data_IF_982166138160
#
_entry.id   IF_982166138160
#
_cell.length_a   1.000
_cell.length_b   1.000
_cell.length_c   1.000
_cell.angle_alpha   90.00
_cell.angle_beta   90.00
_cell.angle_gamma   90.00
#
_symmetry.space_group_name_H-M   'P 1'
#
loop_
_entity.id
_entity.type
_entity.pdbx_description
1 polymer ?
#
# COMPACT_ATOMS: atom_id res chain seq x y z
N UNK A 1 13.24 -21.12 15.14
CA UNK A 1 13.43 -21.85 13.34
C UNK A 1 13.92 -20.29 11.98
N UNK A 2 14.65 -20.84 11.60
CA UNK A 2 15.58 -19.99 10.57
C UNK A 2 14.81 -19.39 9.46
N UNK A 3 13.93 -18.68 9.85
CA UNK A 3 13.40 -17.91 8.43
C UNK A 3 14.22 -17.25 7.44
N UNK A 4 14.37 -18.22 6.37
CA UNK A 4 15.44 -17.80 5.32
C UNK A 4 15.21 -16.97 3.86
N UNK A 5 13.99 -15.75 4.17
CA UNK A 5 13.22 -15.47 2.68
C UNK A 5 12.90 -13.85 3.08
N UNK A 6 14.18 -13.26 3.50
CA UNK A 6 14.61 -11.39 4.27
C UNK A 6 14.88 -10.37 3.08
N UNK A 7 14.06 -9.41 2.44
CA UNK A 7 14.58 -8.87 1.58
C UNK A 7 16.29 -8.22 2.28
N UNK A 8 17.18 -7.82 1.42
CA UNK A 8 18.83 -7.22 1.90
C UNK A 8 18.65 -5.99 2.45
N UNK A 9 18.83 -5.73 3.73
CA UNK A 9 18.69 -4.24 4.50
C UNK A 9 18.36 -2.92 3.50
N UNK A 10 19.56 -2.76 2.14
CA UNK A 10 19.74 -2.28 1.29
C UNK A 10 18.25 -1.80 0.81
N UNK A 11 17.64 -2.51 0.34
CA UNK A 11 16.07 -2.70 -0.41
C UNK A 11 15.01 -1.61 0.92
N UNK A 12 15.46 -1.70 1.73
CA UNK A 12 14.88 -0.52 3.04
C UNK A 12 14.81 0.96 2.12
N UNK A 13 15.71 1.40 1.88
CA UNK A 13 16.06 3.00 1.48
C UNK A 13 15.26 2.98 0.25
N UNK A 14 15.08 1.94 -1.02
CA UNK A 14 14.38 2.07 -1.77
C UNK A 14 12.86 1.97 -1.96
N UNK A 15 12.31 1.14 -0.10
CA UNK A 15 11.42 1.13 -0.35
C UNK A 15 10.46 2.21 0.01
N UNK A 16 11.24 2.70 1.12
CA UNK A 16 11.31 4.17 1.90
C UNK A 16 10.82 5.27 0.71
N UNK A 17 11.85 5.96 -0.47
CA UNK A 17 11.80 6.29 -1.35
C UNK A 17 10.60 6.22 -2.05
N UNK A 18 10.37 5.11 -2.43
CA UNK A 18 9.00 4.64 -3.35
C UNK A 18 8.01 5.10 -2.57
N UNK A 19 7.38 4.70 -1.51
CA UNK A 19 6.36 5.29 -0.27
C UNK A 19 6.62 6.54 -0.21
N UNK A 20 7.43 7.60 0.16
CA UNK A 20 7.81 9.00 0.12
C UNK A 20 7.01 9.76 -0.87
N UNK A 21 7.69 8.65 -2.11
CA UNK A 21 7.47 10.14 -3.49
C UNK A 21 5.83 9.39 -4.17
N UNK A 22 5.89 8.31 -4.30
CA UNK A 22 4.45 7.47 -5.18
C UNK A 22 3.33 8.01 -4.39
N UNK A 23 3.11 7.87 -2.90
CA UNK A 23 1.89 8.15 -2.16
C UNK A 23 1.85 9.48 -2.16
N UNK A 24 2.20 10.44 -2.24
CA UNK A 24 2.19 12.11 -2.28
C UNK A 24 1.81 12.14 -3.29
N UNK A 25 1.87 11.94 -4.51
CA UNK A 25 1.83 11.83 -6.14
C UNK A 25 0.40 11.75 -6.28
N UNK A 26 0.44 10.50 -5.67
CA UNK A 26 -0.74 9.77 -6.08
C UNK A 26 -2.20 10.55 -5.11
N UNK A 27 -1.88 10.98 -3.81
CA UNK A 27 -3.24 12.15 -3.22
C UNK A 27 -2.99 13.15 -4.20
N UNK A 28 -2.07 13.83 -4.87
CA UNK A 28 -1.75 14.67 -5.78
C UNK A 28 -2.95 14.40 -6.88
N UNK A 29 -1.97 13.33 -7.69
CA UNK A 29 -2.94 12.89 -8.51
C UNK A 29 -4.83 12.98 -8.71
N UNK A 30 -5.19 12.07 -7.35
CA UNK A 30 -6.86 11.89 -6.98
C UNK A 30 -7.18 13.71 -6.47
N UNK A 31 -6.45 14.65 -6.02
CA UNK A 31 -6.70 15.98 -5.76
C UNK A 31 -6.97 16.66 -6.87
N UNK A 32 -6.08 16.70 -7.96
CA UNK A 32 -5.70 17.54 -9.11
C UNK A 32 -6.71 17.21 -10.24
N UNK A 33 -6.95 15.90 -10.37
CA UNK A 33 -8.07 14.98 -11.32
C UNK A 33 -7.24 15.56 -12.58
N UNK A 34 -7.60 16.55 -13.19
CA UNK A 34 -7.70 16.89 -14.74
C UNK A 34 -6.17 17.80 -14.56
N UNK A 35 -5.95 18.37 -13.88
CA UNK A 35 -5.04 19.12 -13.87
C UNK A 35 -3.36 18.90 -13.39
N UNK A 36 -3.13 17.77 -12.94
CA UNK A 36 -1.89 17.30 -13.38
C UNK A 36 -1.38 16.83 -14.14
N UNK A 37 0.09 17.20 -14.10
CA UNK A 37 0.65 17.68 -14.86
C UNK A 37 1.94 16.33 -16.28
N UNK A 38 1.57 15.49 -15.34
CA UNK A 38 1.87 13.82 -16.05
C UNK A 38 0.70 13.44 -16.72
N UNK A 39 1.01 13.29 -17.88
CA UNK A 39 -0.03 12.21 -18.71
C UNK A 39 0.61 11.26 -19.28
N UNK A 40 0.91 10.00 -19.24
CA UNK A 40 1.08 8.91 -19.80
C UNK A 40 0.21 8.04 -20.01
N UNK A 41 -0.16 7.90 -21.61
CA UNK A 41 -1.44 7.71 -22.24
C UNK A 41 -1.01 6.55 -23.47
N UNK A 42 -1.96 5.12 -23.11
CA UNK A 42 -1.13 4.24 -23.89
C UNK A 42 -2.63 4.47 -25.24
N UNK A 43 -2.33 4.27 -26.09
CA UNK A 43 -2.95 3.79 -27.14
C UNK A 43 -3.15 2.43 -27.34
N UNK A 44 -4.06 1.38 -27.43
CA UNK A 44 -4.30 0.08 -27.71
C UNK A 44 -5.39 -0.44 -28.96
N UNK A 45 -5.02 -0.85 -29.51
CA UNK A 45 -6.01 -0.73 -30.86
C UNK A 45 -7.23 -1.44 -29.87
N UNK A 46 -8.19 -1.51 -30.26
CA UNK A 46 -9.43 -2.46 -29.55
C UNK A 46 -10.31 -3.23 -30.66
N UNK A 47 -10.35 -4.32 -30.51
CA UNK A 47 -11.11 -4.78 -31.73
C UNK A 47 -12.54 -4.84 -31.85
N UNK A 48 -12.66 -4.53 -30.69
CA UNK A 48 -14.72 -4.55 -30.46
C UNK A 48 -15.25 -2.96 -30.58
N UNK A 49 -16.38 -3.05 -31.76
CA UNK A 49 -16.94 -1.95 -32.50
C UNK A 49 -17.95 -1.54 -31.06
N UNK A 50 -17.72 -0.40 -30.13
CA UNK A 50 -19.05 -0.20 -29.74
C UNK A 50 -18.42 0.79 -28.65
N UNK A 51 -19.14 1.96 -28.80
CA UNK A 51 -19.16 3.61 -28.08
C UNK A 51 -20.17 3.00 -26.62
N UNK A 52 -18.61 2.89 -25.53
CA UNK A 52 -18.92 2.51 -24.46
C UNK A 52 -18.59 3.85 -23.42
N UNK A 53 -19.40 4.61 -22.72
CA UNK A 53 -19.27 5.84 -22.12
C UNK A 53 -18.57 5.86 -20.73
N UNK A 54 -18.18 4.33 -20.40
CA UNK A 54 -17.60 3.89 -19.21
C UNK A 54 -15.85 3.95 -19.73
N UNK A 55 -15.84 3.46 -21.07
CA UNK A 55 -14.49 3.38 -21.83
C UNK A 55 -13.76 4.91 -22.97
N UNK A 56 -12.95 5.32 -22.63
CA UNK A 56 -12.61 6.46 -23.52
C UNK A 56 -11.81 5.75 -24.71
N UNK A 57 -12.89 5.69 -25.83
CA UNK A 57 -12.70 4.64 -27.11
C UNK A 57 -12.97 5.72 -28.07
N UNK A 58 -11.92 6.31 -28.58
CA UNK A 58 -11.81 6.82 -30.08
C UNK A 58 -11.15 6.79 -31.10
N UNK A 59 -11.89 6.50 -32.44
CA UNK A 59 -11.43 6.15 -33.71
C UNK A 59 -10.78 4.44 -33.51
N UNK A 60 -11.26 3.68 -32.91
CA UNK A 60 -11.02 2.00 -32.26
C UNK A 60 -9.92 2.26 -31.54
N UNK A 61 -9.45 3.38 -31.36
CA UNK A 61 -8.56 3.20 -30.29
C UNK A 61 -8.51 3.28 -28.80
N UNK A 62 -8.26 2.66 -28.17
CA UNK A 62 -9.15 2.85 -26.60
C UNK A 62 -7.71 3.83 -25.71
N UNK A 63 -7.74 5.04 -24.93
CA UNK A 63 -7.06 5.68 -24.29
C UNK A 63 -6.91 5.51 -23.33
N UNK A 64 -5.90 4.62 -22.54
CA UNK A 64 -5.49 4.64 -21.28
C UNK A 64 -4.19 5.37 -20.95
N UNK A 65 -4.63 6.05 -19.97
CA UNK A 65 -3.87 7.07 -18.85
C UNK A 65 -3.22 5.59 -17.64
N UNK A 66 -2.56 5.33 -18.29
CA UNK A 66 -1.42 4.79 -16.99
C UNK A 66 -0.92 5.24 -15.50
N UNK A 67 -1.10 6.46 -15.26
CA UNK A 67 -0.14 7.38 -14.13
C UNK A 67 -0.45 7.00 -13.13
N UNK A 68 -2.21 6.56 -12.64
CA UNK A 68 -2.14 6.44 -11.84
C UNK A 68 -2.03 4.74 -11.52
N UNK A 69 -2.28 3.64 -12.32
CA UNK A 69 -1.41 2.35 -12.42
C UNK A 69 -0.18 2.68 -11.86
N UNK A 70 0.82 3.46 -12.81
CA UNK A 70 2.63 3.65 -12.20
C UNK A 70 2.03 4.00 -10.54
N UNK A 71 1.95 4.75 -10.18
CA UNK A 71 1.48 5.73 -9.23
C UNK A 71 0.99 4.29 -8.03
N UNK A 72 0.31 3.97 -8.35
CA UNK A 72 -0.66 2.52 -7.60
C UNK A 72 0.55 1.44 -7.03
N UNK A 73 1.27 0.88 -8.57
CA UNK A 73 1.71 -0.40 -8.75
C UNK A 73 3.67 0.19 -7.52
N UNK A 74 3.46 1.77 -7.48
CA UNK A 74 4.86 2.20 -7.40
C UNK A 74 4.48 2.62 -5.34
N UNK A 75 3.44 2.82 -5.13
CA UNK A 75 2.57 2.59 -3.42
C UNK A 75 2.54 1.31 -2.94
N UNK A 76 2.21 0.31 -4.11
CA UNK A 76 2.03 -1.04 -3.34
C UNK A 76 3.11 -1.69 -3.24
N UNK A 77 4.30 -1.32 -4.09
CA UNK A 77 5.81 -1.87 -4.18
C UNK A 77 6.76 -1.51 -3.13
N UNK A 78 6.62 -0.18 -2.80
CA UNK A 78 6.75 0.45 -1.78
C UNK A 78 6.96 -0.01 -0.07
N UNK A 79 5.31 0.18 0.01
CA UNK A 79 4.84 -0.52 1.26
C UNK A 79 5.00 -1.81 1.36
N UNK A 80 5.49 -3.23 0.32
CA UNK A 80 5.86 -3.84 0.43
C UNK A 80 7.34 -4.36 0.89
N UNK A 81 7.74 -3.44 0.21
CA UNK A 81 9.33 -3.33 0.37
C UNK A 81 9.64 -3.19 1.84
N UNK A 82 9.18 -2.04 2.17
CA UNK A 82 9.12 -1.46 3.60
C UNK A 82 8.88 -2.55 4.71
N UNK A 83 7.68 -2.97 4.49
CA UNK A 83 6.99 -4.16 5.35
C UNK A 83 7.71 -5.22 5.92
N UNK A 84 8.62 -5.93 4.41
CA UNK A 84 9.32 -7.47 4.56
C UNK A 84 10.81 -7.40 4.39
N UNK A 85 11.14 -5.89 4.19
CA UNK A 85 12.80 -5.57 4.47
C UNK A 85 13.32 -6.11 5.73
N UNK A 86 14.57 -6.88 6.09
CA UNK A 86 15.56 -7.09 7.19
C UNK A 86 15.37 -5.89 8.16
N UNK A 87 15.78 -6.11 8.81
CA UNK A 87 16.16 -4.94 9.89
C UNK A 87 17.64 -4.99 10.74
N UNK A 88 18.36 -4.11 10.48
CA UNK A 88 19.64 -4.54 10.56
C UNK A 88 20.27 -5.25 11.79
N UNK A 89 19.22 -5.43 13.21
CA UNK A 89 19.63 -6.55 14.07
C UNK A 89 18.21 -6.99 14.03
N UNK A 90 18.11 -8.41 14.05
CA UNK A 90 16.88 -9.07 13.48
C UNK A 90 16.84 -9.79 14.56
N UNK A 91 16.44 -9.74 15.68
CA UNK A 91 15.66 -11.00 16.50
C UNK A 91 14.15 -11.14 16.58
N UNK A 92 14.23 -12.73 17.33
CA UNK A 92 12.96 -13.67 17.08
C UNK A 92 11.44 -12.66 17.42
N UNK A 93 11.95 -11.43 18.75
CA UNK A 93 10.75 -10.68 19.09
C UNK A 93 10.36 -10.01 17.81
N UNK A 94 11.27 -9.55 17.02
CA UNK A 94 11.04 -8.92 15.65
C UNK A 94 10.33 -9.60 14.87
N UNK A 95 11.04 -10.50 14.03
CA UNK A 95 10.10 -11.77 13.13
C UNK A 95 8.85 -11.39 13.80
N UNK A 96 8.35 -12.30 14.80
CA UNK A 96 7.20 -12.27 15.81
C UNK A 96 6.01 -10.65 15.90
N UNK A 97 6.94 -9.72 16.22
CA UNK A 97 6.49 -8.25 16.02
C UNK A 97 6.04 -7.85 14.41
N UNK A 98 6.72 -8.60 13.94
CA UNK A 98 6.29 -8.39 12.06
C UNK A 98 5.13 -8.96 11.81
N UNK A 99 4.99 -10.09 12.20
CA UNK A 99 3.84 -11.47 11.82
C UNK A 99 2.68 -10.68 12.25
N UNK A 100 2.68 -10.52 13.74
CA UNK A 100 1.79 -10.01 14.62
C UNK A 100 1.03 -8.58 13.77
N UNK A 101 2.11 -7.79 13.37
CA UNK A 101 1.72 -6.69 12.87
C UNK A 101 0.63 -7.04 11.30
N UNK A 102 1.46 -8.16 10.68
CA UNK A 102 0.29 -8.56 9.46
C UNK A 102 -0.72 -8.94 9.72
N UNK A 103 -0.89 -10.23 10.66
CA UNK A 103 -2.36 -10.04 11.09
C UNK A 103 -2.99 -9.24 11.35
N UNK A 104 -2.50 -8.27 11.86
CA UNK A 104 -3.23 -7.07 11.97
C UNK A 104 -4.01 -6.11 11.29
N UNK A 105 -3.11 -5.79 10.30
CA UNK A 105 -3.44 -5.44 8.99
C UNK A 105 -4.70 -6.45 7.83
N UNK A 106 -4.57 -7.90 7.76
CA UNK A 106 -5.47 -8.46 7.53
C UNK A 106 -6.56 -8.27 8.30
N UNK A 107 -6.91 -8.36 9.46
CA UNK A 107 -8.19 -8.26 10.71
C UNK A 107 -8.85 -7.15 10.14
N UNK A 108 -8.11 -5.63 10.44
CA UNK A 108 -8.48 -4.38 10.01
C UNK A 108 -8.85 -4.15 8.62
N UNK A 109 -8.37 -4.98 8.10
CA UNK A 109 -8.41 -4.58 5.97
C UNK A 109 -9.91 -5.53 6.15
N UNK A 110 -10.26 -6.73 6.20
CA UNK A 110 -11.35 -7.48 6.50
C UNK A 110 -12.44 -7.04 7.42
N UNK A 111 -12.11 -6.44 8.35
CA UNK A 111 -13.48 -5.27 9.22
C UNK A 111 -13.84 -4.63 8.11
N UNK A 112 -13.18 -3.49 7.90
CA UNK A 112 -13.46 -2.53 6.85
C UNK A 112 -14.30 -2.71 5.54
N UNK A 113 -13.44 -3.92 5.39
CA UNK A 113 -14.76 -4.65 4.17
C UNK A 113 -15.53 -4.90 4.09
N UNK A 114 -16.08 -5.65 5.57
CA UNK A 114 -16.95 -6.28 5.49
C UNK A 114 -18.10 -4.98 6.06
N UNK A 115 -17.82 -3.53 6.73
CA UNK A 115 -18.78 -2.45 6.99
C UNK A 115 -18.40 -1.56 5.24
N UNK A 116 -18.05 -1.46 4.45
CA UNK A 116 -18.09 -1.22 3.16
C UNK A 116 -19.24 -2.14 2.36
N UNK A 117 -19.43 -3.75 2.31
CA UNK A 117 -20.43 -4.51 1.91
C UNK A 117 -21.59 -3.80 2.43
N UNK A 118 -21.77 -3.82 3.66
CA UNK A 118 -23.10 -3.36 4.19
C UNK A 118 -23.80 -1.84 4.13
N UNK A 119 -22.29 -0.80 4.45
CA UNK A 119 -22.99 0.62 3.75
C UNK A 119 -22.72 1.43 3.12
N UNK A 120 -22.30 0.66 1.96
CA UNK A 120 -21.37 1.52 0.55
C UNK A 120 -22.29 0.55 -0.60
N UNK A 121 -22.72 1.11 -1.80
CA UNK A 121 -23.37 0.59 -2.65
C UNK A 121 -23.19 1.42 -3.54
N UNK A 122 -23.56 1.37 -4.85
CA UNK A 122 -23.31 1.43 -6.52
C UNK A 122 -21.62 1.91 -6.63
N UNK A 123 -21.70 2.40 -7.58
CA UNK A 123 -20.40 3.39 -7.99
C UNK A 123 -19.85 3.87 -6.87
N UNK A 124 -19.74 3.85 -5.71
CA UNK A 124 -19.14 4.49 -4.98
C UNK A 124 -18.32 3.23 -4.14
N UNK A 125 -18.92 1.96 -4.28
CA UNK A 125 -18.27 1.03 -3.81
C UNK A 125 -17.19 0.51 -4.59
N UNK A 126 -16.74 0.54 -5.71
CA UNK A 126 -15.73 0.14 -6.72
C UNK A 126 -14.46 1.10 -6.08
N UNK A 127 -14.59 2.49 -6.34
CA UNK A 127 -13.91 3.55 -5.20
C UNK A 127 -13.15 2.89 -4.25
N UNK A 128 -14.29 2.54 -3.18
CA UNK A 128 -13.93 2.11 -2.08
C UNK A 128 -12.94 0.46 -1.78
N UNK A 129 -13.46 0.05 -2.91
CA UNK A 129 -12.85 -1.41 -2.93
C UNK A 129 -10.87 -1.13 -2.79
N UNK A 130 -11.32 0.04 -4.62
CA UNK A 130 -9.91 0.62 -4.84
C UNK A 130 -9.16 0.95 -3.61
N UNK A 131 -9.48 1.76 -2.62
CA UNK A 131 -9.07 2.21 -1.78
C UNK A 131 -8.56 1.14 -0.60
N UNK A 132 -9.51 0.58 -0.41
CA UNK A 132 -9.39 -0.94 0.21
C UNK A 132 -7.83 -1.47 0.20
N UNK A 133 -7.62 -1.71 -0.96
CA UNK A 133 -6.26 -2.68 -1.43
C UNK A 133 -5.25 -2.31 -1.00
N UNK A 134 -4.84 -1.23 -0.42
CA UNK A 134 -4.14 -0.14 -0.34
C UNK A 134 -3.99 -0.57 1.70
N UNK A 135 -4.97 -0.70 2.31
CA UNK A 135 -5.35 -0.71 3.56
C UNK A 135 -4.44 -1.81 4.54
N UNK A 136 -4.71 -3.15 3.77
CA UNK A 136 -3.82 -4.19 5.08
C UNK A 136 -2.29 -3.51 4.90
N UNK A 137 -1.59 -3.11 3.72
CA UNK A 137 -0.04 -3.08 3.68
C UNK A 137 0.02 -1.59 5.11
N UNK A 138 -0.42 -0.56 4.41
CA UNK A 138 -0.52 0.73 5.39
C UNK A 138 -0.57 0.19 6.71
N UNK A 139 -2.03 -0.33 7.10
CA UNK A 139 -1.49 -0.96 8.65
C UNK A 139 -0.81 -1.83 8.82
N UNK A 140 -0.50 -2.30 8.52
CA UNK A 140 0.95 -3.41 8.81
C UNK A 140 1.88 -2.83 9.28
N UNK A 141 2.30 -1.72 8.00
CA UNK A 141 3.52 -1.04 8.25
C UNK A 141 3.47 -0.41 9.09
N UNK A 142 1.98 0.78 9.44
CA UNK A 142 2.49 1.74 10.32
C UNK A 142 2.45 0.93 11.98
N UNK A 143 1.87 -0.02 11.75
CA UNK A 143 1.32 -0.93 13.33
C UNK A 143 3.18 -1.45 13.49
N UNK A 144 3.74 -2.12 12.56
CA UNK A 144 5.04 -2.68 12.69
C UNK A 144 6.10 -1.79 13.28
N UNK A 145 5.91 -0.69 12.77
CA UNK A 145 7.16 0.28 13.11
C UNK A 145 6.81 1.19 14.46
N UNK A 146 5.50 1.53 14.71
CA UNK A 146 5.28 1.98 16.10
C UNK A 146 5.15 0.48 17.14
N UNK A 147 5.27 -0.71 16.84
CA UNK A 147 5.89 -1.19 17.85
C UNK A 147 7.15 -1.05 17.72
N UNK A 148 7.80 -1.09 16.61
CA UNK A 148 9.44 -1.37 16.88
C UNK A 148 9.61 -0.37 17.44
N UNK A 149 9.61 1.54 17.51
CA UNK A 149 9.37 2.54 18.44
C UNK A 149 9.25 2.04 19.84
N UNK A 150 8.32 1.47 20.24
CA UNK A 150 7.70 1.52 21.13
C UNK A 150 8.76 0.40 22.70
N UNK A 151 8.92 -0.63 21.81
CA UNK A 151 9.49 -2.12 22.45
C UNK A 151 10.48 -1.94 23.35
N UNK A 152 11.83 -1.05 22.82
CA UNK A 152 12.78 -0.89 23.69
C UNK A 152 12.51 0.14 25.14
N UNK A 153 11.71 1.05 24.89
CA UNK A 153 10.88 1.95 25.60
C UNK A 153 10.20 1.59 26.56
N UNK A 154 9.12 0.16 26.66
CA UNK A 154 9.07 -0.91 27.62
C UNK A 154 9.71 -1.49 28.33
N UNK A 155 10.83 -2.19 27.74
CA UNK A 155 11.78 -2.70 28.46
C UNK A 155 12.55 -1.83 29.95
N UNK A 156 13.04 -0.53 28.91
CA UNK A 156 13.46 0.05 30.24
C UNK A 156 12.65 0.55 31.16
N UNK A 157 11.22 0.62 31.06
CA UNK A 157 10.79 1.11 31.76
C UNK A 157 10.29 -0.17 32.66
N UNK A 158 10.22 -1.55 32.61
CA UNK A 158 9.83 -2.62 33.49
C UNK A 158 11.28 -3.10 33.96
N UNK A 159 12.57 -2.54 33.93
CA UNK A 159 13.61 -2.90 34.08
C UNK A 159 13.80 -2.02 35.33
N UNK A 160 13.32 -0.98 35.14
CA UNK A 160 13.40 0.21 36.19
C UNK A 160 12.13 -0.39 37.44
N UNK A 161 11.08 -1.24 37.27
CA UNK A 161 10.54 -1.33 38.35
C UNK A 161 10.77 -2.65 39.07
N UNK A 162 12.02 -2.81 38.38
CA UNK A 162 12.01 -4.10 39.12
C UNK A 162 13.64 -3.92 40.30
N UNK A 163 14.00 -2.81 39.94
CA UNK A 163 15.09 -2.49 40.88
C UNK A 163 14.77 -1.22 42.02
#
# INVERSE_FOLDING_TARGET
>A
MKTKYLLPSRLRILGWILVLICTPLGVWYLAAENSFPFHLVINIPWPFEGNNEMLPIKDGLLYLSIVDEVLALGALFGFFVVGFTKQLIEDERIALLRLEALQWGIYANYLLLALSVIFVHGPSFITVITYNMFTPLIIFVLRFYWLLFISPAMEAKRERSLV
#
